data_IF_491537470420
#
_entry.id   IF_491537470420
#
_cell.length_a   1.000
_cell.length_b   1.000
_cell.length_c   1.000
_cell.angle_alpha   90.00
_cell.angle_beta   90.00
_cell.angle_gamma   90.00
#
_symmetry.space_group_name_H-M   'P 1'
#
loop_
_entity.id
_entity.type
_entity.pdbx_description
1 polymer ?
#
# COMPACT_ATOMS: atom_id res chain seq x y z
N UNK A 1 -7.35 -11.70 6.20
CA UNK A 1 -7.93 -10.26 6.49
C UNK A 1 -8.37 -9.47 5.21
N UNK A 2 -9.98 -9.62 4.91
CA UNK A 2 -10.31 -8.72 3.87
C UNK A 2 -9.41 -6.92 3.30
N UNK A 3 -9.40 -6.66 4.28
CA UNK A 3 -8.60 -5.22 4.28
C UNK A 3 -6.99 -4.98 4.94
N UNK A 4 -6.22 -4.80 4.46
CA UNK A 4 -5.64 -3.71 4.93
C UNK A 4 -5.31 -2.32 5.15
N UNK A 5 -5.92 -1.49 5.85
CA UNK A 5 -5.56 -0.07 5.59
C UNK A 5 -3.87 0.10 6.46
N UNK A 6 -3.32 1.23 5.24
CA UNK A 6 -1.83 1.64 5.93
C UNK A 6 -2.05 3.52 6.00
N UNK A 7 -1.58 3.69 7.33
CA UNK A 7 -1.92 5.12 7.49
C UNK A 7 -0.33 5.56 8.52
N UNK A 8 0.39 5.69 7.76
CA UNK A 8 1.86 5.78 8.52
C UNK A 8 2.42 6.53 7.71
N UNK A 9 3.00 8.03 8.42
CA UNK A 9 3.57 9.04 8.09
C UNK A 9 4.79 8.66 7.85
N UNK A 10 5.59 8.57 6.29
CA UNK A 10 6.57 9.02 6.01
C UNK A 10 7.08 7.50 6.29
N UNK A 11 6.72 6.08 6.27
CA UNK A 11 7.22 4.72 6.41
C UNK A 11 6.41 3.61 5.63
N UNK A 12 5.91 4.39 4.55
CA UNK A 12 5.07 3.21 3.98
C UNK A 12 5.62 2.39 3.24
N UNK A 13 6.32 2.69 2.84
CA UNK A 13 7.09 1.68 1.63
C UNK A 13 8.21 0.57 2.74
N UNK A 14 8.37 1.15 3.85
CA UNK A 14 9.00 0.50 4.79
C UNK A 14 7.90 -0.86 5.19
N UNK A 15 7.01 -0.46 5.83
CA UNK A 15 5.39 -1.23 6.40
C UNK A 15 4.90 -1.94 5.87
N UNK A 16 4.85 -2.01 4.20
CA UNK A 16 4.44 -2.73 3.14
C UNK A 16 5.55 -3.81 2.94
N UNK A 17 7.23 -3.29 3.15
CA UNK A 17 8.14 -4.50 2.42
C UNK A 17 7.94 -5.07 4.26
N UNK A 18 7.59 -4.50 5.09
CA UNK A 18 7.44 -5.82 6.18
C UNK A 18 6.35 -6.84 6.60
N UNK A 19 5.33 -7.04 5.55
CA UNK A 19 4.42 -7.77 5.15
C UNK A 19 4.56 -8.87 4.75
N UNK A 20 4.93 -10.35 5.65
CA UNK A 20 5.38 -11.92 5.10
C UNK A 20 4.71 -12.15 4.22
N UNK A 21 5.54 -12.71 3.08
CA UNK A 21 4.72 -13.35 1.97
C UNK A 21 3.83 -14.29 1.68
N UNK A 22 3.37 -14.82 3.08
CA UNK A 22 2.47 -15.55 3.28
C UNK A 22 0.91 -14.98 3.64
N UNK A 23 1.20 -13.44 4.80
CA UNK A 23 -0.30 -12.70 5.04
C UNK A 23 -0.08 -12.04 3.73
N UNK A 24 0.53 -11.89 2.91
CA UNK A 24 -0.33 -11.34 1.41
C UNK A 24 -1.21 -12.12 0.77
N UNK A 25 -1.30 -13.25 0.82
CA UNK A 25 -1.85 -14.08 -0.12
C UNK A 25 -3.19 -14.37 0.55
N UNK A 26 -3.25 -13.47 2.26
CA UNK A 26 -4.79 -13.96 3.16
C UNK A 26 -5.09 -12.24 2.79
N UNK A 27 -4.19 -11.24 2.48
CA UNK A 27 -4.95 -9.87 2.16
C UNK A 27 -5.61 -9.72 0.67
N UNK A 28 -6.56 -9.39 0.41
CA UNK A 28 -7.48 -8.96 -0.63
C UNK A 28 -7.32 -7.76 -1.16
N UNK A 29 -7.84 -6.78 -0.21
CA UNK A 29 -7.48 -5.16 -0.64
C UNK A 29 -6.61 -4.52 0.00
N UNK A 30 -5.83 -3.61 -0.50
CA UNK A 30 -4.76 -2.63 0.32
C UNK A 30 -5.13 -1.21 0.61
N UNK A 31 -5.30 -0.64 1.05
CA UNK A 31 -5.55 0.82 0.94
C UNK A 31 -4.70 1.84 1.64
N UNK A 32 -3.49 2.02 1.15
CA UNK A 32 -2.24 2.98 1.62
C UNK A 32 -2.92 4.68 1.60
N UNK A 33 -2.81 5.12 2.38
CA UNK A 33 -2.47 6.65 2.31
C UNK A 33 -1.23 7.04 2.12
N UNK A 34 -0.40 7.73 1.35
CA UNK A 34 0.94 8.24 1.01
C UNK A 34 0.90 9.70 1.56
N UNK A 35 2.06 9.78 1.96
CA UNK A 35 2.41 11.16 2.26
C UNK A 35 3.87 11.61 2.26
N UNK A 36 4.06 12.24 1.50
CA UNK A 36 5.10 12.76 0.26
C UNK A 36 5.82 12.00 -0.55
N UNK A 37 6.30 12.95 -1.49
CA UNK A 37 5.97 12.40 -3.01
C UNK A 37 7.03 11.47 -3.80
N UNK A 38 8.15 11.36 -2.92
CA UNK A 38 8.81 9.98 -3.01
C UNK A 38 8.32 8.67 -2.81
N UNK A 39 7.74 8.05 -1.73
CA UNK A 39 6.89 7.05 -1.21
C UNK A 39 5.97 6.45 -2.06
N UNK A 40 5.37 7.51 -3.32
CA UNK A 40 3.90 7.23 -4.08
C UNK A 40 4.40 6.38 -5.20
N UNK A 41 5.64 6.10 -5.75
CA UNK A 41 6.09 5.48 -6.79
C UNK A 41 6.80 4.25 -6.30
N UNK A 42 7.36 4.10 -5.22
CA UNK A 42 7.84 2.71 -4.60
C UNK A 42 6.20 1.79 -3.78
N UNK A 43 5.21 2.55 -3.43
CA UNK A 43 4.18 1.81 -3.33
C UNK A 43 3.71 1.33 -4.37
N UNK A 44 3.21 2.48 -5.15
CA UNK A 44 2.12 2.34 -6.50
C UNK A 44 3.40 1.00 -7.33
N UNK A 45 4.22 1.08 -7.45
CA UNK A 45 4.84 -0.31 -8.21
C UNK A 45 4.99 -1.74 -7.43
N UNK A 46 5.19 -1.32 -5.97
CA UNK A 46 4.76 -2.86 -4.88
C UNK A 46 3.31 -3.25 -5.42
N UNK A 47 2.26 -2.83 -4.99
CA UNK A 47 0.86 -2.69 -5.32
C UNK A 47 0.56 -3.68 -6.56
N UNK A 48 1.33 -2.72 -7.64
CA UNK A 48 0.94 -3.17 -9.30
C UNK A 48 1.64 -4.56 -9.07
N UNK A 49 2.65 -5.01 -8.90
CA UNK A 49 2.90 -6.17 -8.93
C UNK A 49 2.43 -7.31 -7.88
N UNK A 50 1.93 -6.84 -6.84
CA UNK A 50 0.90 -7.90 -5.75
C UNK A 50 -0.07 -8.12 -6.18
N UNK A 51 -1.03 -6.58 -7.00
CA UNK A 51 -2.72 -6.81 -6.86
C UNK A 51 -3.27 -6.57 -8.79
N UNK A 52 -1.98 -6.55 -9.41
CA UNK A 52 -2.28 -6.17 -11.10
C UNK A 52 -2.71 -4.82 -11.55
N UNK A 53 -3.71 -4.11 -10.35
CA UNK A 53 -3.69 -3.10 -10.65
C UNK A 53 -4.33 -2.32 -9.30
N UNK A 54 -4.13 -0.81 -9.44
CA UNK A 54 -4.20 0.42 -8.14
C UNK A 54 -5.31 0.99 -8.50
N UNK A 55 -6.01 1.88 -7.67
CA UNK A 55 -6.55 2.69 -7.89
C UNK A 55 -6.34 4.17 -6.94
N UNK A 56 -6.61 4.83 -7.70
CA UNK A 56 -5.93 6.56 -6.88
C UNK A 56 -7.35 7.52 -6.54
N UNK A 57 -7.26 7.58 -5.18
CA UNK A 57 -8.48 8.64 -4.62
C UNK A 57 -7.78 9.71 -3.92
N UNK A 58 -8.22 10.75 -4.11
CA UNK A 58 -7.56 12.06 -4.08
C UNK A 58 -8.51 12.26 -2.17
N UNK A 59 -7.60 12.55 -1.65
CA UNK A 59 -8.98 12.54 -0.33
C UNK A 59 -8.61 14.04 -0.66
N UNK A 60 -10.18 14.58 -0.16
CA UNK A 60 -10.76 16.10 -0.27
C UNK A 60 -10.52 16.30 1.14
N UNK A 61 -9.25 16.86 1.07
CA UNK A 61 -9.27 18.08 3.46
C UNK A 61 -10.18 18.87 3.09
#
# INVERSE_FOLDING_TARGET
VELLKLDVEGSEGGALRGVADEDWRRIRQVVVEVHGGSARGEVEALLLRRFGRVRYTADEE
#
